data_IF_462300660965
#
_entry.id   IF_462300660965
#
_cell.length_a   1.000
_cell.length_b   1.000
_cell.length_c   1.000
_cell.angle_alpha   90.00
_cell.angle_beta   90.00
_cell.angle_gamma   90.00
#
_symmetry.space_group_name_H-M   'P 1'
#
loop_
_entity.id
_entity.type
_entity.pdbx_description
1 polymer ?
#
# COMPACT_ATOMS: atom_id res chain seq x y z
N UNK A 1 -18.18 -2.71 10.30
CA UNK A 1 -16.60 -2.62 10.58
C UNK A 1 -15.72 -1.55 10.90
N UNK A 2 -15.26 -1.60 12.59
CA UNK A 2 -14.75 -0.43 13.15
C UNK A 2 -13.57 -0.88 12.72
N UNK A 3 -12.45 -0.04 11.67
CA UNK A 3 -11.12 -0.33 11.11
C UNK A 3 -10.50 0.78 12.12
N UNK A 4 -8.95 0.38 12.67
CA UNK A 4 -8.13 0.80 13.10
C UNK A 4 -7.06 2.20 12.55
N UNK A 5 -7.34 3.36 12.62
CA UNK A 5 -6.44 4.58 11.98
C UNK A 5 -6.07 5.62 12.79
N UNK A 6 -5.13 6.25 12.19
CA UNK A 6 -4.78 7.57 12.62
C UNK A 6 -5.05 8.57 11.83
N UNK A 7 -5.63 9.81 12.43
CA UNK A 7 -6.15 10.59 11.56
C UNK A 7 -5.88 12.27 12.18
N UNK A 8 -5.05 12.83 11.32
CA UNK A 8 -4.06 14.17 10.82
C UNK A 8 -4.82 15.28 10.24
N UNK A 9 -4.47 16.28 10.45
CA UNK A 9 -4.97 17.63 9.57
C UNK A 9 -6.44 17.83 9.55
N UNK A 10 -6.78 19.22 8.67
CA UNK A 10 -7.60 19.52 8.47
C UNK A 10 -8.40 19.52 6.98
N UNK A 11 -9.74 19.64 6.39
CA UNK A 11 -9.86 19.52 5.07
C UNK A 11 -10.37 18.67 4.52
N UNK A 12 -10.58 18.87 3.06
CA UNK A 12 -11.14 17.71 2.39
C UNK A 12 -10.36 16.10 3.39
N UNK A 13 -11.36 14.90 2.88
CA UNK A 13 -10.52 14.40 3.87
C UNK A 13 -9.46 13.17 2.71
N UNK A 14 -8.71 12.71 3.26
CA UNK A 14 -7.68 12.10 1.99
C UNK A 14 -7.47 10.32 3.15
N UNK A 15 -8.40 9.73 2.57
CA UNK A 15 -7.85 8.12 3.23
C UNK A 15 -6.64 7.36 2.37
N UNK A 16 -5.71 6.93 3.69
CA UNK A 16 -4.72 6.70 2.93
C UNK A 16 -4.61 4.77 3.34
N UNK A 17 -4.36 4.02 2.18
CA UNK A 17 -4.58 2.39 1.82
C UNK A 17 -2.68 2.00 1.83
N UNK A 18 -3.04 1.10 2.83
CA UNK A 18 -1.48 0.32 3.25
C UNK A 18 -1.25 -1.27 1.92
N UNK A 19 -0.20 -1.31 1.91
CA UNK A 19 0.07 -2.54 0.68
C UNK A 19 -0.06 -3.71 2.03
N UNK A 20 -0.31 -5.06 1.28
CA UNK A 20 -0.12 -6.48 2.10
C UNK A 20 0.99 -6.15 3.15
N UNK A 21 0.67 -6.85 4.28
CA UNK A 21 1.39 -6.98 5.39
C UNK A 21 2.08 -5.68 5.88
N UNK A 22 1.39 -4.49 5.67
CA UNK A 22 1.52 -3.48 6.23
C UNK A 22 0.98 -2.88 7.30
N UNK A 23 0.61 -1.86 7.70
CA UNK A 23 0.00 -0.87 8.38
C UNK A 23 0.07 0.36 8.38
N UNK A 24 -0.75 1.20 9.06
CA UNK A 24 -1.20 2.77 8.69
C UNK A 24 0.05 3.32 8.64
N UNK A 25 0.54 3.13 9.70
CA UNK A 25 2.43 3.36 10.24
C UNK A 25 3.36 3.65 8.05
N UNK A 26 2.93 2.90 7.65
CA UNK A 26 3.88 3.00 6.30
C UNK A 26 4.06 4.48 5.70
N UNK A 27 2.47 5.30 6.25
CA UNK A 27 2.57 6.82 5.61
C UNK A 27 3.38 7.61 6.65
N UNK A 28 3.57 7.34 7.97
CA UNK A 28 4.41 8.33 8.86
C UNK A 28 5.03 9.07 8.04
N UNK A 29 6.10 9.19 7.27
CA UNK A 29 7.60 9.52 6.88
C UNK A 29 6.16 10.71 5.62
N UNK A 30 4.77 10.72 5.27
CA UNK A 30 4.17 11.63 4.21
C UNK A 30 3.45 12.15 5.35
N UNK A 31 2.77 11.91 6.43
CA UNK A 31 1.40 11.86 6.94
C UNK A 31 1.28 13.50 7.69
N UNK A 32 2.62 14.23 8.16
CA UNK A 32 2.23 15.67 8.45
C UNK A 32 2.73 16.32 7.31
N UNK A 33 3.30 15.93 6.09
CA UNK A 33 3.44 16.79 5.32
C UNK A 33 1.77 17.28 4.44
N UNK A 34 1.06 15.60 4.15
CA UNK A 34 -0.16 15.59 3.92
C UNK A 34 -1.40 16.73 5.03
N UNK A 35 -1.37 16.26 6.32
CA UNK A 35 -2.04 16.94 7.05
C UNK A 35 -1.95 18.76 6.93
N UNK A 36 -1.05 19.31 6.52
CA UNK A 36 -0.81 20.70 6.15
C UNK A 36 -1.67 20.90 5.02
N UNK A 37 -2.51 20.58 4.27
CA UNK A 37 -3.43 20.42 3.23
C UNK A 37 -4.94 19.67 2.99
N UNK A 38 -4.94 18.55 3.74
CA UNK A 38 -6.04 18.00 3.96
C UNK A 38 -6.28 16.93 5.68
N UNK A 39 -7.43 16.37 5.61
CA UNK A 39 -7.56 15.42 6.55
C UNK A 39 -7.20 14.01 6.67
N UNK A 40 -6.24 13.49 7.11
CA UNK A 40 -5.84 12.61 6.36
C UNK A 40 -6.57 11.65 7.53
N UNK A 41 -6.57 10.46 6.70
CA UNK A 41 -7.11 9.19 7.32
C UNK A 41 -6.21 8.08 7.04
N UNK A 42 -5.30 7.65 7.58
CA UNK A 42 -4.38 6.53 7.07
C UNK A 42 -5.10 5.26 7.79
N UNK A 43 -5.82 4.22 7.12
CA UNK A 43 -5.92 2.75 8.15
C UNK A 43 -5.40 1.66 8.09
N UNK A 44 -5.72 1.28 8.76
CA UNK A 44 -5.31 -0.26 9.05
C UNK A 44 -6.42 -1.64 8.21
N UNK A 45 -5.94 -2.00 6.93
CA UNK A 45 -7.06 -2.63 6.34
C UNK A 45 -7.17 -3.98 6.79
N UNK A 46 -8.92 -4.62 7.25
CA UNK A 46 -9.26 -5.78 7.64
C UNK A 46 -8.13 -7.05 7.91
N UNK A 47 -7.57 -7.39 8.92
CA UNK A 47 -6.67 -8.45 9.02
C UNK A 47 -5.12 -7.98 9.16
N UNK A 48 -5.25 -6.53 8.89
CA UNK A 48 -4.03 -6.45 9.45
C UNK A 48 -3.75 -5.00 10.30
N UNK A 49 -2.38 -4.79 10.47
CA UNK A 49 -2.52 -3.54 11.97
C UNK A 49 -3.02 -4.27 13.28
N UNK A 50 -4.11 -2.90 13.38
CA UNK A 50 -4.61 -3.49 14.80
C UNK A 50 -6.23 -3.57 14.43
N UNK A 51 -6.42 -3.70 12.95
CA UNK A 51 -8.01 -4.06 12.60
C UNK A 51 -8.08 -5.18 12.93
N UNK A 52 -9.19 -5.89 13.01
CA UNK A 52 -10.01 -6.93 12.75
C UNK A 52 -9.98 -7.58 11.71
N UNK A 53 -9.67 -8.69 11.71
CA UNK A 53 -10.11 -9.74 10.15
C UNK A 53 -11.37 -9.72 9.86
N UNK A 54 -11.20 -9.85 8.50
CA UNK A 54 -13.08 -9.97 8.40
C UNK A 54 -13.87 -11.09 8.54
N UNK A 55 -14.70 -10.89 8.64
CA UNK A 55 -16.36 -11.65 9.32
C UNK A 55 -15.58 -13.17 8.73
N UNK A 56 -15.96 -14.19 9.30
CA UNK A 56 -15.89 -15.46 9.38
C UNK A 56 -16.51 -15.57 8.19
N UNK A 57 -16.00 -16.06 7.18
CA UNK A 57 -16.71 -16.86 5.90
C UNK A 57 -16.28 -15.88 4.82
N UNK A 58 -16.33 -14.46 4.70
CA UNK A 58 -15.96 -13.74 3.93
C UNK A 58 -14.50 -13.60 3.51
N UNK A 59 -14.48 -13.93 1.97
CA UNK A 59 -12.86 -13.84 1.65
C UNK A 59 -12.27 -12.51 1.33
N UNK A 60 -10.90 -12.87 1.67
CA UNK A 60 -9.93 -11.40 1.56
C UNK A 60 -9.85 -11.19 0.20
N UNK A 61 -10.61 -10.78 -0.74
CA UNK A 61 -10.29 -10.05 -1.99
C UNK A 61 -10.78 -9.03 -2.14
N UNK A 62 -10.29 -8.09 -2.75
CA UNK A 62 -10.17 -6.70 -3.09
C UNK A 62 -11.53 -6.46 -2.84
N UNK A 63 -12.68 -6.83 -3.56
CA UNK A 63 -13.98 -6.57 -3.38
C UNK A 63 -14.39 -5.85 -1.61
N UNK A 64 -14.40 -7.14 -1.04
CA UNK A 64 -14.44 -7.41 0.21
C UNK A 64 -13.75 -6.38 1.26
N UNK A 65 -12.42 -6.06 0.64
CA UNK A 65 -11.63 -4.91 1.41
C UNK A 65 -11.72 -3.63 0.85
N UNK A 66 -12.64 -3.27 -0.28
CA UNK A 66 -13.19 -2.04 -0.65
C UNK A 66 -14.57 -1.82 -0.15
N UNK A 67 -15.28 -2.93 0.08
CA UNK A 67 -16.49 -2.78 0.85
C UNK A 67 -16.41 -2.65 2.17
N UNK A 68 -15.10 -3.21 2.89
CA UNK A 68 -14.62 -2.81 4.35
C UNK A 68 -14.33 -1.31 4.48
N UNK A 69 -13.38 -0.72 3.12
CA UNK A 69 -13.10 0.21 3.39
C UNK A 69 -14.26 1.64 3.04
N UNK A 70 -15.32 1.21 2.15
CA UNK A 70 -16.48 1.95 2.05
C UNK A 70 -17.28 2.17 3.31
N UNK A 71 -17.75 1.19 4.39
CA UNK A 71 -18.37 0.84 5.28
C UNK A 71 -17.64 1.91 6.32
N UNK A 72 -16.53 1.80 6.12
CA UNK A 72 -15.45 2.20 7.21
C UNK A 72 -15.95 4.00 6.83
N UNK A 73 -15.40 4.04 5.90
CA UNK A 73 -15.59 5.93 5.37
C UNK A 73 -17.20 6.21 5.95
N UNK A 74 -18.18 5.32 5.67
CA UNK A 74 -19.81 5.27 5.77
C UNK A 74 -19.64 6.40 7.59
N UNK A 75 -19.33 5.19 8.19
CA UNK A 75 -19.13 5.40 9.46
C UNK A 75 -18.79 6.86 10.42
N UNK A 76 -17.75 7.20 9.35
CA UNK A 76 -17.15 8.09 10.11
C UNK A 76 -17.42 9.12 9.43
N UNK A 77 -18.62 10.01 8.41
CA UNK A 77 -19.12 10.72 7.65
C UNK A 77 -18.62 11.23 7.22
N UNK A 78 -17.85 10.37 6.46
CA UNK A 78 -16.61 10.45 5.73
C UNK A 78 -16.98 10.31 3.90
N UNK A 79 -17.71 11.03 3.26
CA UNK A 79 -18.62 10.76 1.88
C UNK A 79 -17.43 11.53 0.49
N UNK A 80 -17.33 10.40 -0.76
CA UNK A 80 -16.67 10.58 -1.37
C UNK A 80 -15.28 11.10 -1.61
N UNK A 81 -14.60 10.62 -0.27
CA UNK A 81 -13.51 10.81 0.35
C UNK A 81 -12.19 10.81 -1.00
N UNK A 82 -11.50 11.34 -1.01
CA UNK A 82 -10.06 11.70 -2.22
C UNK A 82 -9.73 10.18 -1.41
N UNK A 83 -9.03 9.50 -2.45
CA UNK A 83 -8.03 8.01 -1.83
C UNK A 83 -6.79 7.98 -2.32
N UNK A 84 -5.56 7.39 -1.73
CA UNK A 84 -4.74 6.92 -1.94
C UNK A 84 -4.09 5.68 -1.46
N UNK A 85 -3.42 4.90 -2.57
CA UNK A 85 -2.98 3.78 -1.83
C UNK A 85 -1.79 3.34 -2.05
N UNK A 86 -0.99 2.20 -1.72
CA UNK A 86 0.12 2.12 -2.74
C UNK A 86 -0.08 0.21 -2.58
N UNK A 87 0.59 -0.20 -3.92
CA UNK A 87 1.04 -1.66 -3.56
C UNK A 87 -0.96 -2.52 -3.36
N UNK A 88 -1.19 -3.27 -2.78
CA UNK A 88 -2.59 -3.46 -2.53
C UNK A 88 -3.51 -2.49 -2.26
N UNK A 89 -3.06 -1.41 -1.51
CA UNK A 89 -3.83 -0.25 -0.96
C UNK A 89 -4.26 0.37 -2.55
N UNK A 90 -3.19 0.53 -3.43
CA UNK A 90 -3.20 1.23 -4.64
C UNK A 90 -3.97 0.51 -5.76
N UNK A 91 -4.55 -0.83 -5.52
CA UNK A 91 -5.51 -1.21 -6.47
C UNK A 91 -6.97 -1.30 -5.66
N UNK A 92 -6.76 -0.97 -4.64
CA UNK A 92 -7.90 -1.15 -4.02
C UNK A 92 -8.70 0.93 -3.98
N UNK A 93 -7.65 1.80 -4.26
CA UNK A 93 -7.90 3.32 -4.93
C UNK A 93 -8.31 3.12 -6.24
N UNK A 94 -7.64 2.11 -7.25
CA UNK A 94 -8.60 1.76 -7.80
C UNK A 94 -9.57 1.27 -8.23
N UNK A 95 -9.58 0.75 -7.47
CA UNK A 95 -11.15 -0.23 -7.43
C UNK A 95 -12.29 0.69 -7.00
N UNK A 96 -12.13 1.67 -5.97
CA UNK A 96 -13.05 2.47 -5.37
C UNK A 96 -13.58 3.54 -6.34
N UNK A 97 -12.56 3.76 -7.34
CA UNK A 97 -12.46 5.03 -7.96
C UNK A 97 -13.39 4.13 -9.33
N UNK A 98 -13.17 2.76 -9.79
CA UNK A 98 -14.17 2.22 -10.88
C UNK A 98 -15.35 2.34 -10.06
N UNK A 99 -15.91 2.05 -9.14
CA UNK A 99 -17.24 2.02 -7.98
C UNK A 99 -17.65 3.33 -8.48
N UNK A 100 -17.08 4.63 -8.35
CA UNK A 100 -17.50 5.83 -8.46
C UNK A 100 -17.90 6.42 -7.06
N UNK A 101 -17.57 5.54 -5.69
CA UNK A 101 -17.84 6.00 -4.18
C UNK A 101 -16.43 7.28 -3.71
N UNK A 102 -15.53 7.38 -4.60
CA UNK A 102 -14.68 8.32 -4.12
C UNK A 102 -14.67 9.15 -5.10
N UNK A 103 -13.69 10.61 -4.75
CA UNK A 103 -13.96 11.89 -5.79
C UNK A 103 -12.65 12.14 -6.55
N UNK A 104 -11.45 11.17 -6.04
CA UNK A 104 -10.01 11.16 -6.75
C UNK A 104 -9.86 9.84 -6.10
N UNK A 105 -8.89 8.47 -7.16
CA UNK A 105 -7.72 7.79 -6.48
C UNK A 105 -6.70 8.42 -6.95
N UNK A 106 -5.46 7.83 -6.07
CA UNK A 106 -4.02 8.06 -6.36
C UNK A 106 -3.37 6.40 -5.78
N UNK A 107 -2.94 5.96 -6.98
CA UNK A 107 -2.13 4.17 -6.90
C UNK A 107 -0.84 4.70 -7.11
N UNK A 108 -0.03 4.39 -5.86
CA UNK A 108 1.63 4.15 -5.97
C UNK A 108 1.80 2.40 -6.59
N UNK A 109 2.05 2.09 -7.12
CA UNK A 109 3.09 0.90 -7.79
C UNK A 109 1.80 0.00 -7.66
N UNK A 110 0.23 -0.03 -8.08
CA UNK A 110 -0.20 -0.60 -7.49
C UNK A 110 -0.17 -2.34 -7.95
N UNK A 111 -0.86 -3.08 -7.14
CA UNK A 111 -1.01 -4.67 -7.98
C UNK A 111 -1.88 -4.94 -8.62
N UNK A 112 -2.09 -6.30 -9.61
CA UNK A 112 -2.68 -6.69 -10.11
C UNK A 112 -2.78 -6.28 -12.15
N UNK A 113 -1.30 -5.95 -12.31
CA UNK A 113 -0.74 -5.70 -13.60
C UNK A 113 0.03 -6.19 -14.21
N UNK A 114 0.36 -7.15 -13.71
CA UNK A 114 1.52 -8.54 -13.72
C UNK A 114 0.86 -9.68 -14.73
N UNK A 115 1.93 -10.11 -15.66
CA UNK A 115 1.51 -11.51 -15.61
C UNK A 115 1.82 -12.72 -15.00
N UNK A 116 1.80 -13.90 -15.60
CA UNK A 116 1.88 -14.87 -14.28
C UNK A 116 3.78 -15.00 -13.93
N UNK A 117 4.54 -15.24 -14.45
CA UNK A 117 5.68 -15.30 -13.99
C UNK A 117 6.18 -14.03 -13.08
N UNK A 118 5.81 -12.70 -13.34
CA UNK A 118 5.50 -11.82 -12.18
C UNK A 118 4.91 -11.73 -11.34
N UNK A 119 3.51 -12.49 -11.45
CA UNK A 119 2.73 -12.54 -9.88
C UNK A 119 3.20 -14.27 -9.44
N UNK A 120 4.14 -15.27 -10.07
CA UNK A 120 4.46 -15.96 -9.65
C UNK A 120 5.89 -15.06 -8.63
N UNK A 121 6.90 -14.84 -9.27
CA UNK A 121 7.75 -13.67 -8.52
C UNK A 121 7.34 -12.69 -7.31
N UNK A 122 6.46 -12.64 -7.17
CA UNK A 122 5.66 -10.96 -6.42
C UNK A 122 5.47 -12.19 -5.36
N UNK A 123 4.36 -13.48 -5.58
CA UNK A 123 4.35 -13.96 -5.03
C UNK A 123 5.00 -14.92 -3.84
N UNK A 124 6.13 -14.79 -4.48
CA UNK A 124 7.58 -16.58 -3.49
C UNK A 124 8.49 -14.74 -2.80
N UNK A 125 8.15 -13.86 -3.22
CA UNK A 125 9.32 -13.01 -2.39
C UNK A 125 8.27 -12.61 -1.40
N UNK A 126 7.07 -12.17 -1.66
CA UNK A 126 6.24 -11.68 -0.29
C UNK A 126 6.13 -13.05 0.70
N UNK A 127 5.65 -14.09 0.13
CA UNK A 127 5.99 -15.61 1.25
C UNK A 127 7.38 -15.48 2.05
N UNK A 128 8.36 -14.99 0.82
CA UNK A 128 9.91 -15.36 1.87
C UNK A 128 9.88 -13.96 2.70
N UNK A 129 9.60 -13.05 2.43
CA UNK A 129 9.45 -11.73 3.52
C UNK A 129 9.16 -12.46 4.96
N UNK A 130 7.43 -12.72 4.51
CA UNK A 130 6.77 -13.37 5.92
C UNK A 130 7.75 -14.24 6.50
N UNK A 131 8.14 -15.55 6.16
CA UNK A 131 8.82 -16.26 6.40
C UNK A 131 10.24 -16.11 7.06
N UNK A 132 10.84 -15.13 6.84
CA UNK A 132 11.87 -14.51 7.36
C UNK A 132 11.42 -13.54 8.59
N UNK A 133 10.44 -13.10 8.63
CA UNK A 133 9.77 -12.20 9.72
C UNK A 133 9.44 -13.16 11.05
N UNK A 134 9.08 -14.34 10.65
CA UNK A 134 9.07 -15.53 11.86
C UNK A 134 10.24 -15.84 12.28
N UNK A 135 11.56 -16.54 11.07
CA UNK A 135 12.61 -16.58 11.42
C UNK A 135 13.48 -15.99 12.14
N UNK A 136 13.14 -14.89 12.36
CA UNK A 136 14.39 -13.83 12.81
C UNK A 136 13.46 -13.00 14.20
N UNK A 137 12.76 -13.85 14.27
CA UNK A 137 12.02 -13.34 15.88
C UNK A 137 13.12 -14.01 17.39
N UNK A 138 14.03 -13.50 17.12
CA UNK A 138 15.13 -14.35 18.37
C UNK A 138 16.25 -12.82 18.61
N UNK A 139 16.35 -12.70 19.52
CA UNK A 139 17.14 -11.87 20.03
C UNK A 139 18.73 -11.80 19.11
N UNK A 140 18.65 -12.83 18.69
CA UNK A 140 19.94 -12.77 17.44
C UNK A 140 19.39 -12.74 16.13
N UNK A 141 18.12 -13.22 16.01
CA UNK A 141 17.69 -13.11 14.78
C UNK A 141 17.82 -11.39 14.09
N UNK A 142 17.38 -10.64 15.38
CA UNK A 142 16.67 -9.65 15.24
C UNK A 142 18.37 -8.71 15.04
N UNK A 143 19.60 -8.97 15.76
CA UNK A 143 20.98 -8.39 15.91
C UNK A 143 20.96 -8.59 14.19
N UNK A 144 21.18 -9.86 13.62
CA UNK A 144 21.17 -10.37 12.49
C UNK A 144 20.36 -9.46 11.21
N UNK A 145 19.16 -8.66 11.36
CA UNK A 145 18.22 -8.03 10.71
C UNK A 145 18.40 -6.24 11.50
N UNK A 146 19.27 -6.16 12.33
CA UNK A 146 19.56 -4.73 12.61
C UNK A 146 21.22 -4.24 11.64
N UNK A 147 21.80 -5.42 11.52
CA UNK A 147 22.88 -5.11 10.55
C UNK A 147 23.26 -4.64 9.48
N UNK A 148 24.08 -3.74 8.57
CA UNK A 148 24.35 -3.45 7.33
C UNK A 148 23.29 -4.40 6.29
N UNK A 149 24.16 -5.67 6.64
CA UNK A 149 23.48 -6.44 5.64
C UNK A 149 21.99 -6.93 5.65
N UNK A 150 21.91 -7.04 6.86
CA UNK A 150 20.45 -7.33 7.23
C UNK A 150 19.37 -6.14 6.75
N UNK A 151 19.57 -4.97 7.05
CA UNK A 151 19.05 -3.97 6.11
C UNK A 151 18.97 -4.15 4.85
N UNK A 152 19.91 -4.40 4.05
CA UNK A 152 19.78 -4.16 2.20
C UNK A 152 19.05 -5.45 2.06
N UNK A 153 19.09 -6.41 2.54
CA UNK A 153 18.44 -7.91 2.35
C UNK A 153 17.14 -7.77 2.26
N UNK A 154 16.53 -7.04 3.61
CA UNK A 154 15.43 -7.21 3.95
C UNK A 154 14.48 -6.20 3.44
N UNK A 155 15.07 -5.52 3.22
CA UNK A 155 14.36 -3.76 2.59
C UNK A 155 14.48 -3.53 1.48
N UNK A 156 15.92 -3.73 0.63
CA UNK A 156 16.39 -3.90 -0.52
C UNK A 156 15.82 -3.88 -1.94
N UNK A 157 14.19 -5.21 -1.95
CA UNK A 157 13.48 -5.11 -2.40
C UNK A 157 12.50 -4.19 -2.43
N UNK A 158 12.13 -3.12 -1.56
CA UNK A 158 10.89 -2.53 -1.31
C UNK A 158 11.19 -1.54 -1.11
N UNK A 159 12.30 -1.06 -1.11
CA UNK A 159 13.00 0.58 -0.73
C UNK A 159 14.22 0.61 -1.64
N UNK A 160 14.21 1.67 -2.40
CA UNK A 160 15.75 2.13 -3.56
C UNK A 160 17.04 2.79 -2.42
N UNK A 161 16.86 2.82 -1.03
CA UNK A 161 17.84 3.43 -0.24
C UNK A 161 17.12 2.52 1.33
N UNK A 162 18.03 1.71 1.83
CA UNK A 162 17.32 1.06 2.63
C UNK A 162 18.39 1.36 3.93
N UNK A 163 19.47 2.16 3.41
CA UNK A 163 20.20 2.80 4.10
C UNK A 163 19.45 3.54 4.99
N UNK A 164 18.25 4.56 4.51
CA UNK A 164 17.66 5.61 5.09
C UNK A 164 16.87 5.06 6.21
N UNK A 165 15.89 3.50 6.43
CA UNK A 165 15.22 3.17 7.33
C UNK A 165 16.00 2.74 8.13
N UNK A 166 15.43 3.61 9.34
CA UNK A 166 15.95 3.01 10.66
C UNK A 166 15.80 1.21 11.36
N UNK A 167 16.73 1.09 12.21
CA UNK A 167 16.45 -0.21 12.95
C UNK A 167 14.96 -0.34 13.44
N UNK A 168 13.96 0.51 13.64
CA UNK A 168 12.99 0.40 14.41
C UNK A 168 12.03 0.64 13.22
N UNK A 169 11.84 0.98 11.75
CA UNK A 169 11.14 0.90 10.94
C UNK A 169 11.12 -0.26 10.60
N UNK A 170 12.61 -0.88 10.24
CA UNK A 170 12.67 -2.63 9.90
C UNK A 170 11.84 -3.75 10.90
N UNK A 171 12.08 -3.47 12.04
CA UNK A 171 11.52 -3.83 13.68
C UNK A 171 9.89 -3.86 13.16
N UNK A 172 9.32 -2.60 12.88
CA UNK A 172 7.64 -2.62 12.68
C UNK A 172 7.26 -3.18 11.78
N UNK A 173 8.14 -2.89 10.54
CA UNK A 173 7.72 -3.68 9.28
C UNK A 173 7.69 -5.10 9.47
N UNK A 174 8.55 -5.31 9.77
CA UNK A 174 8.50 -6.86 10.22
C UNK A 174 7.49 -7.38 11.43
N UNK A 175 7.01 -6.50 12.56
CA UNK A 175 6.58 -6.90 13.33
C UNK A 175 4.54 -7.26 12.77
N UNK A 176 4.57 -6.27 11.61
CA UNK A 176 3.56 -6.49 10.69
C UNK A 176 2.90 -7.57 9.89
N UNK A 177 4.22 -7.80 9.54
CA UNK A 177 4.06 -8.95 8.51
C UNK A 177 3.79 -10.24 9.30
N UNK A 178 4.16 -10.38 10.65
CA UNK A 178 3.72 -11.30 11.56
C UNK A 178 2.40 -11.44 12.26
N UNK A 179 2.04 -10.14 12.36
CA UNK A 179 0.56 -10.05 13.28
C UNK A 179 -0.46 -9.94 11.73
N UNK A 180 0.12 -10.08 11.01
CA UNK A 180 -1.15 -10.07 9.55
C UNK A 180 -1.90 -11.12 9.31
N UNK A 181 -3.00 -11.14 10.44
CA UNK A 181 -3.78 -13.14 9.85
C UNK A 181 -4.94 -12.52 8.52
N UNK A 182 -4.81 -11.60 7.45
CA UNK A 182 -5.16 -11.51 6.60
C UNK A 182 -4.46 -11.78 5.14
N UNK A 183 -2.79 -11.96 5.74
CA UNK A 183 -1.70 -11.86 4.77
C UNK A 183 -2.17 -13.04 3.78
N UNK A 184 -2.33 -14.53 4.17
CA UNK A 184 -1.99 -15.59 3.47
C UNK A 184 -3.40 -15.05 2.74
N UNK A 185 -4.40 -15.18 2.90
CA UNK A 185 -5.67 -15.47 2.45
C UNK A 185 -5.37 -14.35 1.33
N UNK A 186 -5.26 -12.77 1.39
CA UNK A 186 -4.88 -11.98 0.57
C UNK A 186 -4.07 -12.37 -0.45
N UNK A 187 -2.90 -12.87 0.14
CA UNK A 187 -2.01 -12.91 -0.99
C UNK A 187 -2.80 -14.23 -2.02
N UNK A 188 -3.28 -15.46 -1.24
CA UNK A 188 -3.91 -16.42 -2.60
C UNK A 188 -4.63 -15.66 -3.27
N UNK A 189 -5.14 -14.90 -3.39
CA UNK A 189 -6.37 -14.32 -3.75
C UNK A 189 -6.07 -13.44 -4.90
N UNK A 190 -4.71 -13.36 -4.74
CA UNK A 190 -3.83 -12.37 -5.80
C UNK A 190 -3.69 -13.29 -7.30
N UNK A 191 -3.88 -14.49 -7.33
CA UNK A 191 -3.96 -15.43 -8.61
C UNK A 191 -5.66 -14.99 -9.61
N UNK A 192 -6.69 -14.78 -8.63
CA UNK A 192 -7.54 -14.34 -9.55
C UNK A 192 -7.68 -12.67 -9.78
N UNK A 193 -6.76 -11.58 -9.20
CA UNK A 193 -6.60 -10.53 -9.37
C UNK A 193 -6.37 -9.74 -10.85
N UNK A 194 -7.27 -9.83 -11.35
CA UNK A 194 -7.05 -8.50 -12.46
C UNK A 194 -7.22 -7.23 -12.33
N UNK A 195 -6.80 -5.99 -12.95
CA UNK A 195 -7.29 -4.60 -13.30
C UNK A 195 -8.68 -4.46 -13.10
N UNK A 196 -9.12 -3.45 -12.34
CA UNK A 196 -10.55 -3.26 -11.81
C UNK A 196 -11.17 -2.93 -13.20
N UNK A 197 -12.24 -2.66 -13.14
CA UNK A 197 -12.85 -2.17 -14.25
C UNK A 197 -12.43 -0.50 -14.87
N UNK A 198 -12.79 -0.04 -16.06
CA UNK A 198 -12.63 1.37 -16.55
C UNK A 198 -13.14 2.33 -15.07
N UNK A 199 -12.25 2.78 -14.42
CA UNK A 199 -12.70 4.23 -13.29
C UNK A 199 -13.56 4.76 -13.70
N UNK A 200 -14.27 5.51 -13.12
CA UNK A 200 -15.20 6.50 -13.00
C UNK A 200 -14.93 8.29 -12.32
N UNK A 201 -13.97 8.20 -11.82
CA UNK A 201 -13.73 8.96 -11.49
C UNK A 201 -12.28 9.52 -11.92
N UNK A 202 -11.25 10.84 -11.28
CA UNK A 202 -10.36 11.01 -12.19
C UNK A 202 -9.42 9.96 -11.28
N UNK A 203 -8.25 9.68 -11.88
CA UNK A 203 -7.28 8.63 -11.43
C UNK A 203 -5.48 9.31 -11.32
N UNK A 204 -4.91 8.54 -10.66
CA UNK A 204 -3.23 9.20 -10.52
C UNK A 204 -2.41 8.30 -10.61
N UNK A 205 -2.02 7.12 -11.27
CA UNK A 205 -1.17 6.34 -11.35
C UNK A 205 0.09 6.77 -11.13
N UNK A 206 1.10 6.43 -9.69
CA UNK A 206 2.58 6.93 -9.90
C UNK A 206 3.64 5.84 -9.60
N UNK A 207 4.57 5.36 -9.85
CA UNK A 207 5.49 4.09 -10.06
C UNK A 207 6.96 4.51 -9.53
N UNK A 208 7.39 3.49 -8.50
CA UNK A 208 8.73 3.70 -8.24
C UNK A 208 9.80 3.61 -9.65
N UNK A 209 10.65 4.02 -9.80
CA UNK A 209 11.49 3.95 -10.58
C UNK A 209 12.51 3.03 -10.59
N UNK A 210 12.65 2.11 -9.49
CA UNK A 210 13.73 1.72 -8.82
C UNK A 210 12.70 0.41 -8.10
N UNK A 211 11.87 0.15 -8.29
CA UNK A 211 10.76 -0.57 -7.92
C UNK A 211 11.49 -1.91 -8.66
N UNK A 212 11.51 -3.07 -7.39
CA UNK A 212 12.15 -4.29 -7.75
C UNK A 212 11.00 -5.71 -7.30
N UNK A 213 10.12 -5.04 -6.52
CA UNK A 213 9.32 -5.87 -6.60
C UNK A 213 8.37 -5.83 -7.60
N UNK A 214 7.37 -4.74 -8.02
CA UNK A 214 6.74 -4.85 -9.43
C UNK A 214 7.56 -4.00 -10.62
N UNK A 215 7.71 -4.53 -11.47
CA UNK A 215 8.62 -4.11 -12.65
C UNK A 215 7.86 -2.87 -13.28
N UNK A 216 8.57 -1.93 -14.19
CA UNK A 216 8.15 -1.40 -15.38
C UNK A 216 7.35 -1.51 -16.13
N UNK A 217 7.52 -2.74 -16.48
CA UNK A 217 6.78 -3.59 -17.38
C UNK A 217 5.16 -3.80 -16.81
N UNK A 218 5.04 -3.85 -15.45
CA UNK A 218 3.87 -3.61 -15.19
C UNK A 218 3.09 -1.96 -15.19
N UNK A 219 4.15 -0.99 -15.18
CA UNK A 219 3.63 0.36 -15.09
C UNK A 219 3.26 0.77 -16.41
N UNK A 220 3.54 0.31 -17.56
CA UNK A 220 3.34 -0.07 -19.11
C UNK A 220 2.34 -0.38 -19.27
N UNK A 221 1.39 -1.90 -18.62
CA UNK A 221 0.05 -2.28 -18.36
C UNK A 221 -0.69 -1.55 -17.92
N UNK A 222 -0.53 -1.03 -16.81
CA UNK A 222 -1.15 0.35 -16.11
C UNK A 222 -1.52 1.50 -16.78
N UNK A 223 -0.48 1.96 -17.14
CA UNK A 223 -0.77 3.24 -18.69
C UNK A 223 -1.47 2.51 -19.76
N UNK A 224 -1.72 1.60 -20.32
CA UNK A 224 -2.64 1.26 -21.39
C UNK A 224 -3.53 0.90 -20.67
N UNK A 225 -3.91 0.38 -19.47
CA UNK A 225 -5.48 -0.09 -18.86
C UNK A 225 -6.12 1.12 -18.72
N UNK A 226 -5.41 2.54 -18.08
CA UNK A 226 -5.84 3.82 -17.37
C UNK A 226 -5.97 4.50 -19.00
N UNK A 227 -5.52 4.24 -19.96
CA UNK A 227 -5.26 5.30 -21.07
C UNK A 227 -4.60 6.73 -20.47
N UNK A 228 -3.88 6.66 -19.48
CA UNK A 228 -3.50 8.19 -18.90
C UNK A 228 -1.55 7.40 -18.52
N UNK A 229 -0.71 8.59 -18.72
CA UNK A 229 0.79 8.57 -18.34
C UNK A 229 0.89 7.88 -17.05
N UNK A 230 1.63 7.17 -16.13
CA UNK A 230 2.31 6.73 -15.17
C UNK A 230 2.86 7.36 -15.08
N UNK A 231 3.34 7.98 -13.67
CA UNK A 231 4.49 9.13 -13.26
C UNK A 231 5.23 8.35 -12.60
N UNK A 232 6.65 8.72 -13.01
CA UNK A 232 7.81 7.56 -12.61
C UNK A 232 8.26 8.20 -11.63
N UNK A 233 8.08 7.86 -10.30
CA UNK A 233 8.76 8.25 -9.34
C UNK A 233 10.19 8.26 -9.45
N UNK A 234 11.29 9.06 -9.45
CA UNK A 234 12.52 8.66 -9.61
C UNK A 234 13.57 8.59 -8.69
N UNK A 235 14.46 7.73 -8.92
CA UNK A 235 15.18 7.02 -7.30
C UNK A 235 14.27 6.48 -6.47
N UNK A 236 13.11 6.03 -6.45
CA UNK A 236 12.07 5.78 -5.59
C UNK A 236 12.33 3.99 -6.03
N UNK A 237 11.83 3.06 -4.87
CA UNK A 237 11.62 1.73 -4.64
C UNK A 237 10.04 1.47 -4.77
N UNK A 238 9.84 0.20 -4.44
CA UNK A 238 8.40 0.08 -4.34
C UNK A 238 7.58 0.79 -3.21
N UNK A 239 8.30 1.03 -1.56
CA UNK A 239 7.90 1.87 -0.84
C UNK A 239 7.99 3.24 -1.13
N UNK A 240 7.91 4.21 -2.18
CA UNK A 240 8.55 5.35 -2.29
C UNK A 240 8.44 6.56 -1.05
N UNK A 241 7.52 6.13 -0.42
CA UNK A 241 7.56 7.26 0.47
C UNK A 241 8.55 7.39 1.78
N UNK A 242 9.49 6.32 1.81
CA UNK A 242 10.66 5.99 2.55
C UNK A 242 12.01 6.48 1.94
N UNK A 243 11.78 6.84 0.25
CA UNK A 243 12.86 7.23 -0.39
C UNK A 243 12.35 8.61 -0.43
N UNK A 244 11.57 8.91 -1.14
CA UNK A 244 11.50 10.31 -0.86
C UNK A 244 10.16 11.23 -0.73
N UNK A 245 9.37 11.29 0.85
CA UNK A 245 8.73 11.77 1.32
C UNK A 245 8.26 13.01 0.36
N UNK A 246 8.92 14.05 0.20
CA UNK A 246 7.81 15.13 -0.21
C UNK A 246 7.85 14.75 -1.55
N UNK A 247 8.34 13.98 -2.74
CA UNK A 247 8.32 13.72 -3.57
C UNK A 247 6.28 12.60 -3.52
N UNK A 248 6.56 12.09 -2.63
CA UNK A 248 5.23 11.01 -2.78
C UNK A 248 4.05 12.14 -2.07
N UNK A 249 4.53 13.11 -0.88
CA UNK A 249 3.04 13.80 -0.94
C UNK A 249 3.07 15.38 -1.67
N UNK A 250 3.48 15.51 -2.17
CA UNK A 250 3.49 16.51 -3.59
C UNK A 250 2.63 15.72 -4.53
N UNK A 251 3.03 14.33 -4.83
CA UNK A 251 2.01 13.22 -5.83
C UNK A 251 0.48 13.26 -5.27
N UNK A 252 0.55 13.09 -4.09
CA UNK A 252 -1.05 12.26 -3.43
C UNK A 252 -1.32 13.60 -3.17
N UNK A 253 -1.34 15.08 -3.43
CA UNK A 253 -1.44 16.13 -2.73
C UNK A 253 -2.12 16.78 -4.56
N UNK A 254 -1.56 16.34 -5.14
CA UNK A 254 -1.53 16.69 -6.71
C UNK A 254 -3.27 15.98 -7.32
N UNK A 255 -2.74 14.88 -6.83
CA UNK A 255 -4.12 13.97 -6.96
C UNK A 255 -5.13 13.99 -6.70
N UNK A 256 -5.43 14.93 -5.35
CA UNK A 256 -6.60 14.81 -4.87
C UNK A 256 -7.13 16.57 -4.88
N UNK A 257 -6.77 17.08 -5.71
CA UNK A 257 -7.10 18.33 -6.34
C UNK A 257 -7.84 18.77 -7.47
N UNK A 258 -8.58 17.20 -8.05
CA UNK A 258 -8.85 17.43 -9.04
C UNK A 258 -10.64 17.13 -8.72
#
# INVERSE_FOLDING_TARGET
MDLAFERRGTGEPLVLLHGIGHHWQVWLPVLDLLATERDVIAVDLPGFGASPPLPPGTPYTVESLADAVETFCARLGVTEPHVAGTSLGGHLALELASRGTVRTATALSPVGFWNRSELVYSRAVLRTLRALAFALDSSRGEALAAGPLGHTLAAGLLVAHPSRLSTRDLSEARQALRRAPGFDDTLDSFVWLMPPAPPKTPITIAWGERDRLFSRRQAVRAARWSGQRVRLLRDCGHLPMNDDPALVARVLLEGSRA
#
